data_IF_872394731901
#
_entry.id   IF_872394731901
#
_cell.length_a   1.000
_cell.length_b   1.000
_cell.length_c   1.000
_cell.angle_alpha   90.00
_cell.angle_beta   90.00
_cell.angle_gamma   90.00
#
_symmetry.space_group_name_H-M   'P 1'
#
loop_
_entity.id
_entity.type
_entity.pdbx_description
1 polymer ?
#
# COMPACT_ATOMS: atom_id res chain seq x y z
N UNK A 1 -17.36 3.21 27.79
CA UNK A 1 -16.62 3.29 27.15
C UNK A 1 -16.66 3.18 26.60
N UNK A 2 -17.07 3.63 26.20
CA UNK A 2 -16.79 3.14 25.61
C UNK A 2 -15.70 3.80 24.85
N UNK A 3 -15.00 4.39 25.61
CA UNK A 3 -13.73 4.27 24.91
C UNK A 3 -13.67 3.32 24.06
N UNK A 4 -13.84 2.56 23.80
CA UNK A 4 -13.00 1.39 23.10
C UNK A 4 -13.63 1.64 21.97
N UNK A 5 -14.61 2.62 21.55
CA UNK A 5 -14.50 3.26 20.31
C UNK A 5 -13.17 3.45 19.88
N UNK A 6 -12.58 4.16 20.39
CA UNK A 6 -11.57 4.40 20.06
C UNK A 6 -10.41 3.74 19.45
N UNK A 7 -10.39 3.05 20.67
CA UNK A 7 -9.80 1.39 20.32
C UNK A 7 -10.05 0.99 19.33
N UNK A 8 -11.14 0.77 18.72
CA UNK A 8 -11.81 0.36 17.31
C UNK A 8 -11.00 0.99 16.29
N UNK A 9 -11.31 2.47 16.53
CA UNK A 9 -10.69 3.53 15.10
C UNK A 9 -8.92 2.73 15.02
N UNK A 10 -8.27 2.91 15.80
CA UNK A 10 -6.62 2.63 16.17
C UNK A 10 -6.76 1.18 15.77
N UNK A 11 -7.49 0.17 15.87
CA UNK A 11 -7.04 -0.78 15.73
C UNK A 11 -7.29 -1.56 13.89
N UNK A 12 -8.49 -0.51 13.39
CA UNK A 12 -8.82 -0.90 12.03
C UNK A 12 -7.66 -0.66 10.74
N UNK A 13 -7.21 -1.80 10.23
CA UNK A 13 -6.28 -1.60 9.29
C UNK A 13 -6.24 -0.98 8.11
N UNK A 14 -5.41 -0.41 7.53
CA UNK A 14 -5.78 0.33 6.71
C UNK A 14 -5.40 -0.32 5.16
N UNK A 15 -6.24 -0.72 4.42
CA UNK A 15 -6.48 -1.72 3.11
C UNK A 15 -5.66 -0.52 2.46
N UNK A 16 -6.08 0.84 2.29
CA UNK A 16 -5.38 1.16 1.11
C UNK A 16 -3.85 2.06 1.50
N UNK A 17 -3.41 2.05 1.04
CA UNK A 17 -2.00 3.03 1.31
C UNK A 17 -1.37 3.69 -0.16
N UNK A 18 -0.42 5.35 0.92
CA UNK A 18 -0.59 6.33 -0.40
C UNK A 18 0.95 5.23 -0.83
N UNK A 19 1.87 6.25 -1.46
CA UNK A 19 2.99 5.98 -2.17
C UNK A 19 3.79 5.88 -0.80
N UNK A 20 3.77 6.87 -0.53
CA UNK A 20 4.70 7.34 1.00
C UNK A 20 4.55 6.10 1.78
N UNK A 21 3.35 5.32 1.94
CA UNK A 21 3.23 4.30 3.28
C UNK A 21 3.16 3.07 2.50
N UNK A 22 2.76 2.83 1.03
CA UNK A 22 3.60 2.06 0.20
C UNK A 22 5.12 1.39 0.17
N UNK A 23 5.55 2.60 0.30
CA UNK A 23 7.18 2.45 0.26
C UNK A 23 7.72 1.64 1.73
N UNK A 24 7.17 2.38 2.53
CA UNK A 24 7.55 2.45 3.67
C UNK A 24 7.21 0.45 4.25
N UNK A 25 6.29 -0.07 3.14
CA UNK A 25 5.32 -1.45 3.48
C UNK A 25 6.40 -2.32 3.07
N UNK A 26 6.93 -1.88 1.76
CA UNK A 26 7.81 -2.52 1.15
C UNK A 26 9.46 -2.21 1.93
N UNK A 27 9.36 -1.16 2.48
CA UNK A 27 10.94 -0.79 2.67
C UNK A 27 12.08 -0.28 1.40
N UNK A 28 11.46 0.24 0.57
CA UNK A 28 12.22 1.09 -0.11
C UNK A 28 11.85 2.48 -0.53
N UNK A 29 12.62 3.29 -1.23
CA UNK A 29 11.86 4.16 -1.66
C UNK A 29 10.76 5.15 -2.30
N UNK A 30 9.92 5.63 -2.53
CA UNK A 30 8.62 6.45 -3.08
C UNK A 30 9.12 6.23 -4.63
N UNK A 31 10.57 6.61 -4.96
CA UNK A 31 10.68 6.50 -6.88
C UNK A 31 10.78 5.29 -6.76
N UNK A 32 10.96 4.13 -6.30
CA UNK A 32 10.87 2.65 -6.86
C UNK A 32 9.49 2.23 -6.60
N UNK A 33 8.67 3.25 -5.75
CA UNK A 33 7.02 2.79 -6.09
C UNK A 33 6.37 3.54 -7.16
N UNK A 34 6.86 4.26 -7.56
CA UNK A 34 6.20 5.52 -8.63
C UNK A 34 6.53 4.95 -9.84
N UNK A 35 7.88 3.95 -10.06
CA UNK A 35 8.36 3.32 -11.30
C UNK A 35 7.41 2.29 -11.05
N UNK A 36 7.49 1.23 -10.76
CA UNK A 36 6.70 0.02 -10.51
C UNK A 36 4.87 0.50 -11.30
N UNK A 37 4.32 1.80 -10.76
CA UNK A 37 3.31 2.17 -10.59
C UNK A 37 3.62 2.47 -12.51
N UNK A 38 4.47 3.28 -13.26
CA UNK A 38 4.57 3.48 -14.47
C UNK A 38 5.26 2.26 -14.92
N UNK A 39 5.30 1.64 -14.52
CA UNK A 39 5.64 0.56 -15.62
C UNK A 39 4.35 -0.49 -15.55
N UNK A 40 3.62 -0.78 -14.77
CA UNK A 40 2.34 -1.05 -14.80
C UNK A 40 2.80 -2.41 -13.98
N UNK A 41 3.13 -2.30 -13.34
CA UNK A 41 4.25 -4.33 -12.19
C UNK A 41 2.90 -3.76 -10.97
N UNK A 42 2.52 -2.65 -10.59
CA UNK A 42 1.57 -2.98 -9.30
C UNK A 42 0.22 -1.89 -9.87
N UNK A 43 -0.73 -2.82 -9.41
CA UNK A 43 -1.75 -2.41 -9.25
C UNK A 43 -2.20 -0.87 -8.58
N UNK A 44 -2.83 0.05 -8.88
CA UNK A 44 -3.07 1.40 -8.16
C UNK A 44 -4.11 2.04 -8.46
N UNK A 45 -5.04 2.99 -7.80
CA UNK A 45 -6.14 3.51 -7.99
C UNK A 45 -5.65 4.99 -7.96
N UNK A 46 -5.72 6.09 -8.50
CA UNK A 46 -5.69 7.65 -8.77
C UNK A 46 -6.73 7.96 -8.36
N UNK A 47 -6.77 8.81 -7.24
CA UNK A 47 -7.67 9.66 -7.13
C UNK A 47 -7.17 11.16 -7.04
N UNK A 48 -7.91 11.92 -7.65
CA UNK A 48 -6.98 13.28 -7.55
C UNK A 48 -5.45 13.48 -7.46
N UNK A 49 -5.26 12.81 -8.45
CA UNK A 49 -3.77 13.18 -8.42
C UNK A 49 -2.87 12.05 -7.12
N UNK A 50 -3.20 11.19 -6.72
CA UNK A 50 -2.78 10.69 -5.26
C UNK A 50 -2.81 9.45 -5.91
N UNK A 51 -1.91 8.52 -5.70
CA UNK A 51 -1.99 6.98 -6.25
C UNK A 51 -2.12 6.39 -4.69
N UNK A 52 -3.38 4.93 -5.09
CA UNK A 52 -3.43 4.52 -3.50
C UNK A 52 -3.37 3.07 -4.25
N UNK A 53 -2.19 2.25 -2.98
CA UNK A 53 -2.18 1.00 -3.43
C UNK A 53 -2.86 0.20 -2.20
N UNK A 54 -3.11 -1.26 -2.93
CA UNK A 54 -3.82 -2.32 -1.60
C UNK A 54 -2.55 -2.85 -1.18
N UNK A 55 -2.66 -3.17 0.35
CA UNK A 55 -1.93 -4.02 0.10
C UNK A 55 -2.00 -5.31 -0.11
N UNK A 56 -2.90 -5.48 -0.68
CA UNK A 56 -2.93 -7.27 -1.03
C UNK A 56 -1.96 -7.40 -2.57
N UNK A 57 -2.81 -5.98 -2.75
CA UNK A 57 -2.00 -6.10 -4.37
C UNK A 57 -0.16 -6.16 -4.13
N UNK A 58 -0.06 -5.58 -3.29
CA UNK A 58 1.60 -5.52 -2.77
C UNK A 58 1.92 -6.76 -2.84
N UNK A 59 1.20 -6.86 -1.95
CA UNK A 59 1.65 -8.62 -1.51
C UNK A 59 1.53 -9.72 -2.49
N UNK A 60 0.96 -9.57 -3.68
CA UNK A 60 0.72 -10.53 -4.84
C UNK A 60 2.14 -9.90 -5.49
N UNK A 61 2.42 -8.96 -5.94
CA UNK A 61 3.26 -8.69 -6.52
C UNK A 61 4.75 -8.79 -6.51
N UNK A 62 5.04 -9.16 -4.89
CA UNK A 62 6.44 -9.67 -4.38
C UNK A 62 5.86 -11.41 -4.45
N UNK A 63 4.91 -11.93 -4.15
CA UNK A 63 4.39 -12.99 -4.68
C UNK A 63 4.97 -13.56 -5.83
N UNK A 64 4.47 -12.72 -6.88
CA UNK A 64 4.99 -13.18 -7.92
C UNK A 64 6.27 -12.79 -8.78
N UNK A 65 7.06 -12.39 -7.88
CA UNK A 65 8.58 -12.50 -7.92
C UNK A 65 8.62 -13.66 -7.09
N UNK A 66 8.52 -14.12 -6.35
CA UNK A 66 9.58 -15.44 -5.71
C UNK A 66 10.13 -16.20 -6.63
N UNK A 67 11.25 -16.13 -6.12
CA UNK A 67 12.49 -17.16 -6.69
C UNK A 67 12.16 -18.12 -6.64
N UNK A 68 11.44 -19.03 -5.82
CA UNK A 68 11.40 -20.20 -5.49
C UNK A 68 10.24 -20.47 -4.66
#
# INVERSE_FOLDING_TARGET
>A
MTPKKKTLVKEVEKVWLSTKEAAKYLGVGTTYIADLRKEGQLRHCMVKNTAFFRKEDIDAFLESHRVY
#
